data_IF_637086470691
#
_entry.id   IF_637086470691
#
_cell.length_a   1.000
_cell.length_b   1.000
_cell.length_c   1.000
_cell.angle_alpha   90.00
_cell.angle_beta   90.00
_cell.angle_gamma   90.00
#
_symmetry.space_group_name_H-M   'P 1'
#
loop_
_entity.id
_entity.type
_entity.pdbx_description
1 polymer ?
#
# COMPACT_ATOMS: atom_id res chain seq x y z
N UNK A 1 -17.99 16.31 11.21
CA UNK A 1 -16.44 16.01 10.42
C UNK A 1 -16.60 14.15 10.15
N UNK A 2 -17.04 13.34 11.14
CA UNK A 2 -17.40 12.35 10.27
C UNK A 2 -18.24 12.11 8.97
N UNK A 3 -19.31 12.61 8.85
CA UNK A 3 -20.10 12.80 7.85
C UNK A 3 -19.61 13.49 6.38
N UNK A 4 -18.48 14.88 6.71
CA UNK A 4 -18.13 15.48 6.21
C UNK A 4 -16.92 15.13 5.35
N UNK A 5 -16.24 13.76 5.92
CA UNK A 5 -15.11 13.71 5.25
C UNK A 5 -15.19 11.71 5.05
N UNK A 6 -16.23 11.76 4.77
CA UNK A 6 -17.22 10.33 4.68
C UNK A 6 -16.35 8.65 5.69
N UNK A 7 -15.33 9.31 6.61
CA UNK A 7 -14.89 9.00 7.57
C UNK A 7 -15.66 8.33 8.93
N UNK A 8 -14.93 7.09 9.75
CA UNK A 8 -16.22 6.55 10.43
C UNK A 8 -15.41 7.14 12.13
N UNK A 9 -15.74 7.66 13.09
CA UNK A 9 -16.32 8.70 14.04
C UNK A 9 -14.77 8.27 14.80
N UNK A 10 -14.48 6.96 14.86
CA UNK A 10 -13.16 6.10 15.63
C UNK A 10 -11.73 6.62 15.01
N UNK A 11 -12.13 6.63 13.49
CA UNK A 11 -10.59 7.11 13.03
C UNK A 11 -10.59 8.71 12.85
N UNK A 12 -11.56 9.71 13.31
CA UNK A 12 -11.40 10.88 13.46
C UNK A 12 -11.28 11.18 14.69
N UNK A 13 -11.43 10.38 15.74
CA UNK A 13 -11.14 10.50 17.10
C UNK A 13 -9.23 10.37 17.74
N UNK A 14 -9.23 9.83 16.87
CA UNK A 14 -8.03 9.15 16.65
C UNK A 14 -6.75 10.59 15.77
N UNK A 15 -7.27 10.44 14.54
CA UNK A 15 -6.61 11.96 13.76
C UNK A 15 -7.04 13.29 14.47
N UNK A 16 -7.66 13.37 15.29
CA UNK A 16 -7.54 15.13 16.42
C UNK A 16 -6.66 14.27 17.34
N UNK A 17 -6.45 13.17 17.57
CA UNK A 17 -5.65 13.00 18.90
C UNK A 17 -4.23 13.52 18.19
N UNK A 18 -3.48 12.66 17.27
CA UNK A 18 -2.72 12.69 16.69
C UNK A 18 -2.26 14.61 15.72
N UNK A 19 -3.45 15.27 15.91
CA UNK A 19 -3.11 16.43 15.47
C UNK A 19 -2.77 16.99 17.08
N UNK A 20 -3.55 16.59 18.10
CA UNK A 20 -3.20 17.44 19.06
C UNK A 20 -2.05 16.96 20.12
N UNK A 21 -1.57 16.37 19.55
CA UNK A 21 -0.28 15.59 20.64
C UNK A 21 0.81 16.49 19.73
N UNK A 22 0.73 16.48 18.20
CA UNK A 22 1.87 17.01 17.63
C UNK A 22 1.45 18.86 17.40
N UNK A 23 0.57 19.56 18.44
CA UNK A 23 0.24 20.74 18.58
C UNK A 23 -0.24 21.87 17.36
N UNK A 24 -0.83 20.71 16.52
CA UNK A 24 -1.57 21.53 15.39
C UNK A 24 -2.84 22.20 15.51
N UNK A 25 -3.95 20.75 16.59
CA UNK A 25 -4.90 21.65 17.11
C UNK A 25 -5.05 21.60 18.55
N UNK A 26 -5.55 22.71 19.29
CA UNK A 26 -5.99 22.34 20.78
C UNK A 26 -7.75 22.42 21.17
N UNK A 27 -8.26 21.50 21.74
CA UNK A 27 -9.15 20.98 22.44
C UNK A 27 -10.22 21.79 23.34
N UNK A 28 -10.15 23.33 23.53
CA UNK A 28 -10.86 23.97 24.38
C UNK A 28 -11.53 23.29 25.14
N UNK A 29 -11.86 22.72 25.75
CA UNK A 29 -12.96 22.45 27.18
C UNK A 29 -13.39 23.84 27.68
N UNK A 30 -14.37 24.27 28.05
CA UNK A 30 -15.29 25.46 28.98
C UNK A 30 -16.07 25.08 29.23
N UNK A 31 -16.80 26.02 30.26
CA UNK A 31 -17.93 25.50 30.95
C UNK A 31 -19.09 25.68 29.94
N UNK A 32 -18.69 26.35 29.14
CA UNK A 32 -19.83 26.46 27.83
C UNK A 32 -19.64 25.61 26.77
N UNK A 33 -18.35 25.01 27.10
CA UNK A 33 -17.98 24.12 26.03
C UNK A 33 -17.51 22.58 26.29
N UNK A 34 -18.50 21.53 27.30
CA UNK A 34 -18.00 20.33 27.84
C UNK A 34 -18.39 19.61 26.35
N UNK A 35 -17.43 18.04 26.78
CA UNK A 35 -18.12 17.05 26.19
C UNK A 35 -19.33 16.18 26.17
N UNK A 36 -20.29 17.06 26.92
CA UNK A 36 -21.81 16.58 26.42
C UNK A 36 -22.23 17.57 26.10
N UNK A 37 -22.03 18.89 25.48
CA UNK A 37 -22.88 20.22 25.15
C UNK A 37 -23.06 19.74 23.40
N UNK A 38 -22.29 18.79 23.12
CA UNK A 38 -22.09 18.35 21.94
C UNK A 38 -20.83 19.87 20.66
N UNK A 39 -20.79 20.53 21.43
CA UNK A 39 -20.14 22.05 20.75
C UNK A 39 -18.80 21.87 21.24
N UNK A 40 -17.98 20.78 21.08
CA UNK A 40 -16.40 19.99 21.45
C UNK A 40 -15.61 21.24 20.72
N UNK A 41 -14.73 22.25 21.25
CA UNK A 41 -14.28 23.17 19.94
C UNK A 41 -13.15 22.86 19.93
N UNK A 42 -12.75 23.26 18.77
CA UNK A 42 -11.24 22.36 17.96
C UNK A 42 -10.46 24.01 18.04
N UNK A 43 -9.55 24.10 18.29
CA UNK A 43 -8.65 25.74 17.98
C UNK A 43 -8.03 25.40 16.93
N UNK A 44 -8.14 25.84 15.99
CA UNK A 44 -7.37 25.70 14.59
C UNK A 44 -6.22 27.25 14.45
N UNK A 45 -6.18 27.74 15.82
CA UNK A 45 -5.28 28.99 15.69
C UNK A 45 -4.01 28.24 15.53
N UNK A 46 -3.37 27.28 15.94
CA UNK A 46 -2.04 26.76 15.37
C UNK A 46 -1.56 26.34 13.80
N UNK A 47 -2.83 25.77 13.19
CA UNK A 47 -2.97 25.46 11.94
C UNK A 47 -2.51 26.75 11.13
N UNK A 48 -3.73 28.40 11.52
CA UNK A 48 -3.89 28.92 10.92
C UNK A 48 -2.20 30.19 10.94
N UNK A 49 -1.34 29.66 12.34
CA UNK A 49 -0.24 30.33 12.12
C UNK A 49 1.05 29.61 11.51
N UNK A 50 0.77 28.11 10.79
CA UNK A 50 1.64 27.31 9.86
C UNK A 50 0.81 27.48 8.60
N UNK A 51 0.09 28.11 8.31
CA UNK A 51 -0.68 27.74 7.03
C UNK A 51 0.36 28.42 6.01
N UNK A 52 1.13 29.26 5.58
CA UNK A 52 2.51 29.25 5.27
C UNK A 52 3.66 28.17 4.88
N UNK A 53 3.61 27.32 6.31
CA UNK A 53 4.41 26.43 6.11
C UNK A 53 3.28 24.87 4.99
N UNK A 54 2.48 24.68 5.53
CA UNK A 54 1.37 24.25 4.60
C UNK A 54 1.26 24.41 3.25
N UNK A 55 1.08 25.30 2.97
CA UNK A 55 1.09 25.79 1.34
C UNK A 55 2.43 25.53 0.64
N UNK A 56 3.71 25.66 1.56
CA UNK A 56 4.81 25.14 0.83
C UNK A 56 4.89 24.14 0.33
N UNK A 57 4.59 23.09 1.83
CA UNK A 57 4.88 21.65 1.25
C UNK A 57 3.49 20.66 0.23
N UNK A 58 2.53 22.10 0.28
CA UNK A 58 1.48 21.72 -1.02
C UNK A 58 2.37 21.85 -2.01
N UNK A 59 2.75 23.16 -2.72
CA UNK A 59 3.53 22.95 -3.47
C UNK A 59 4.93 22.83 -4.01
N UNK A 60 5.43 22.10 -3.30
CA UNK A 60 6.41 21.31 -3.49
C UNK A 60 6.07 19.83 -3.28
N UNK A 61 4.72 18.94 -3.17
CA UNK A 61 4.49 17.98 -3.34
C UNK A 61 3.80 18.08 -4.49
N UNK A 62 3.40 18.97 -5.12
CA UNK A 62 2.73 19.45 -6.61
C UNK A 62 3.87 19.25 -7.50
N UNK A 63 5.02 20.32 -7.28
CA UNK A 63 6.13 20.10 -8.24
C UNK A 63 6.80 18.89 -8.13
N UNK A 64 6.98 18.12 -7.21
CA UNK A 64 7.72 16.35 -6.86
C UNK A 64 6.49 15.19 -8.07
N UNK A 65 5.33 16.01 -7.76
CA UNK A 65 4.67 14.95 -8.88
C UNK A 65 4.90 15.11 -10.08
N UNK A 66 4.93 16.48 -10.54
CA UNK A 66 4.74 16.70 -11.87
C UNK A 66 6.31 16.72 -12.93
N UNK A 67 7.54 17.01 -11.74
CA UNK A 67 8.71 16.13 -12.14
C UNK A 67 9.00 14.86 -12.26
N UNK A 68 8.09 14.02 -11.21
CA UNK A 68 8.12 12.55 -11.33
C UNK A 68 6.89 12.27 -12.79
N UNK A 69 6.25 12.68 -13.35
CA UNK A 69 5.08 12.55 -14.43
C UNK A 69 6.73 13.13 -15.63
N UNK A 70 7.36 14.35 -15.38
CA UNK A 70 8.29 14.23 -16.67
C UNK A 70 9.36 13.55 -16.15
N UNK A 71 9.77 13.12 -15.57
CA UNK A 71 10.78 12.01 -15.84
C UNK A 71 10.16 10.49 -16.64
N UNK A 72 8.64 10.26 -15.81
CA UNK A 72 8.11 8.91 -16.68
C UNK A 72 7.69 9.27 -18.23
N UNK A 73 7.78 10.82 -18.79
CA UNK A 73 7.26 10.97 -20.17
C UNK A 73 9.12 10.86 -20.95
N UNK A 74 10.15 11.82 -20.76
CA UNK A 74 11.30 11.64 -21.08
C UNK A 74 11.79 10.00 -20.99
N UNK A 75 11.52 9.21 -19.91
CA UNK A 75 11.82 7.40 -19.89
C UNK A 75 11.14 7.36 -21.13
N UNK A 76 10.18 7.38 -21.97
CA UNK A 76 9.18 6.76 -22.78
C UNK A 76 9.91 7.34 -23.95
N UNK A 77 10.62 8.33 -23.95
CA UNK A 77 10.76 9.16 -25.52
C UNK A 77 11.56 8.85 -25.97
N UNK A 78 13.14 8.39 -24.52
CA UNK A 78 14.21 8.25 -24.89
C UNK A 78 14.20 6.71 -25.55
N UNK A 79 13.57 5.71 -24.38
CA UNK A 79 12.81 4.46 -25.14
C UNK A 79 12.52 4.30 -27.03
N UNK A 80 11.44 5.39 -27.10
CA UNK A 80 11.12 5.21 -28.34
C UNK A 80 12.20 5.70 -29.79
N UNK A 81 12.79 6.62 -29.17
CA UNK A 81 13.68 7.17 -29.94
C UNK A 81 14.93 5.94 -30.22
N UNK A 82 15.35 5.20 -29.33
CA UNK A 82 16.11 3.83 -29.09
C UNK A 82 15.51 2.60 -30.22
N UNK A 83 14.10 2.47 -29.62
CA UNK A 83 13.57 1.83 -30.84
C UNK A 83 13.08 1.93 -32.37
N UNK A 84 13.55 3.47 -32.58
CA UNK A 84 13.49 3.90 -33.88
C UNK A 84 15.19 3.88 -34.36
N UNK A 85 15.46 4.20 -33.62
CA UNK A 85 17.17 4.00 -34.13
C UNK A 85 17.38 2.67 -34.29
N UNK A 86 17.01 1.25 -33.63
CA UNK A 86 16.81 0.39 -34.03
C UNK A 86 16.35 -0.33 -35.29
N UNK A 87 15.20 0.08 -35.48
CA UNK A 87 14.48 0.52 -36.56
C UNK A 87 14.81 0.94 -37.92
N UNK A 88 15.73 1.89 -37.96
CA UNK A 88 16.49 2.36 -39.30
C UNK A 88 17.64 1.47 -39.09
N UNK A 89 18.37 0.99 -37.91
CA UNK A 89 19.94 0.30 -38.25
C UNK A 89 19.32 -1.28 -39.37
N UNK A 90 18.25 -1.88 -39.25
CA UNK A 90 17.94 -2.97 -39.01
C UNK A 90 17.33 -2.97 -40.43
N UNK A 91 16.93 -1.88 -40.63
CA UNK A 91 16.56 -1.64 -42.27
C UNK A 91 17.93 -1.26 -43.42
N UNK A 92 18.83 -0.90 -42.68
CA UNK A 92 19.96 -0.89 -43.30
C UNK A 92 20.74 -2.03 -43.92
N UNK A 93 20.64 -3.02 -43.52
CA UNK A 93 20.79 -4.26 -43.80
C UNK A 93 20.19 -5.13 -44.57
N UNK A 94 18.87 -4.61 -45.37
CA UNK A 94 18.13 -5.38 -45.93
C UNK A 94 18.28 -5.03 -47.42
N UNK A 95 18.98 -4.22 -47.86
CA UNK A 95 19.62 -4.04 -48.87
C UNK A 95 20.09 -5.24 -50.16
N UNK A 96 20.36 -6.35 -49.62
CA UNK A 96 20.51 -7.42 -50.90
C UNK A 96 19.94 -8.37 -50.53
N UNK A 97 18.76 -8.98 -51.29
CA UNK A 97 18.49 -10.64 -51.70
C UNK A 97 17.21 -10.13 -52.54
N UNK A 98 17.17 -10.38 -53.66
CA UNK A 98 16.33 -10.51 -54.24
C UNK A 98 16.29 -12.07 -54.84
N UNK A 99 15.27 -12.39 -55.24
CA UNK A 99 14.61 -13.76 -55.92
C UNK A 99 13.99 -14.20 -55.78
N UNK A 100 12.33 -14.06 -56.45
CA UNK A 100 12.09 -15.19 -56.86
C UNK A 100 10.92 -15.95 -55.87
N UNK A 101 9.50 -15.81 -56.46
CA UNK A 101 8.40 -17.37 -55.99
C UNK A 101 7.41 -16.76 -55.61
N UNK A 102 6.18 -16.76 -56.17
CA UNK A 102 4.88 -16.90 -56.09
C UNK A 102 4.08 -17.84 -55.16
N UNK A 103 3.73 -17.97 -54.53
CA UNK A 103 2.41 -18.47 -54.18
C UNK A 103 2.13 -20.53 -54.43
N UNK A 104 1.19 -20.43 -53.61
CA UNK A 104 0.39 -21.65 -52.93
C UNK A 104 1.22 -22.40 -51.21
N UNK A 105 0.34 -22.50 -50.20
CA UNK A 105 -0.91 -23.11 -50.43
C UNK A 105 -1.53 -23.44 -49.26
N UNK A 106 -2.61 -23.08 -48.32
CA UNK A 106 -3.65 -23.77 -47.39
C UNK A 106 -2.85 -23.78 -46.32
N UNK A 107 -3.46 -23.69 -44.85
CA UNK A 107 -5.14 -23.81 -44.84
C UNK A 107 -4.95 -22.85 -43.31
N UNK A 108 -6.02 -21.78 -43.70
CA UNK A 108 -6.54 -21.10 -41.91
C UNK A 108 -7.92 -21.83 -42.20
N UNK A 109 -8.67 -22.53 -41.27
CA UNK A 109 -10.28 -22.72 -40.94
C UNK A 109 -10.89 -21.51 -39.90
N UNK A 110 -11.76 -20.72 -40.23
CA UNK A 110 -12.48 -20.39 -39.55
C UNK A 110 -14.04 -20.38 -39.93
N UNK A 111 -14.32 -20.84 -38.43
CA UNK A 111 -15.74 -20.76 -38.12
C UNK A 111 -16.12 -19.43 -37.13
N UNK A 112 -16.51 -18.48 -37.86
CA UNK A 112 -17.78 -18.14 -37.86
C UNK A 112 -18.63 -17.71 -36.98
N UNK A 113 -19.11 -16.81 -36.04
CA UNK A 113 -20.92 -16.46 -35.26
C UNK A 113 -22.01 -17.39 -36.19
N UNK A 114 -22.71 -17.70 -35.63
CA UNK A 114 -24.06 -17.95 -35.84
C UNK A 114 -24.83 -16.96 -34.86
N UNK A 115 -25.84 -16.36 -34.84
CA UNK A 115 -26.94 -15.57 -34.19
C UNK A 115 -27.97 -16.70 -33.81
N UNK A 116 -28.76 -16.67 -33.03
CA UNK A 116 -29.94 -17.24 -32.82
C UNK A 116 -31.20 -16.98 -31.35
N UNK A 117 -32.66 -17.26 -31.89
CA UNK A 117 -33.15 -16.62 -30.92
C UNK A 117 -34.44 -17.03 -31.12
N UNK A 118 -35.45 -17.44 -30.52
CA UNK A 118 -35.09 -17.26 -28.73
C UNK A 118 -35.92 -18.34 -27.95
N UNK A 119 -36.88 -19.35 -27.17
CA UNK A 119 -37.94 -17.83 -26.54
C UNK A 119 -37.63 -18.35 -25.19
N UNK A 120 -38.91 -17.30 -24.20
CA UNK A 120 -39.66 -17.86 -23.35
C UNK A 120 -40.01 -19.49 -22.77
N UNK A 121 -40.13 -19.84 -21.44
CA UNK A 121 -40.94 -19.96 -20.50
C UNK A 121 -41.00 -19.24 -19.00
N UNK A 122 -42.64 -19.06 -18.32
CA UNK A 122 -41.51 -18.42 -17.18
C UNK A 122 -42.59 -19.22 -16.08
N UNK A 123 -42.23 -19.17 -14.81
CA UNK A 123 -42.77 -19.27 -13.60
C UNK A 123 -42.40 -20.35 -12.45
N UNK A 124 -42.46 -20.15 -11.29
CA UNK A 124 -41.47 -20.33 -10.09
C UNK A 124 -40.51 -19.87 -9.08
N UNK A 125 -41.58 -18.71 -7.78
CA UNK A 125 -41.26 -18.03 -7.25
C UNK A 125 -40.63 -18.08 -6.15
N UNK A 126 -39.35 -18.08 -5.62
CA UNK A 126 -39.47 -17.48 -4.16
C UNK A 126 -37.89 -17.44 -3.67
N UNK A 127 -37.44 -15.94 -3.18
CA UNK A 127 -37.09 -15.00 -2.37
C UNK A 127 -35.56 -15.96 -1.89
N UNK A 128 -34.47 -15.39 -2.13
CA UNK A 128 -32.96 -14.94 -1.31
C UNK A 128 -32.10 -14.11 -2.08
N UNK A 129 -31.38 -13.36 -0.85
CA UNK A 129 -30.86 -12.11 -0.68
C UNK A 129 -29.34 -12.19 -1.84
N UNK A 130 -29.22 -10.83 -1.82
CA UNK A 130 -27.95 -9.78 -2.06
C UNK A 130 -27.02 -10.65 -3.27
N UNK A 131 -26.59 -9.80 -4.26
CA UNK A 131 -25.57 -10.41 -5.30
C UNK A 131 -24.21 -10.56 -4.67
N UNK A 132 -24.08 -11.74 -5.74
CA UNK A 132 -22.55 -12.32 -5.92
C UNK A 132 -21.55 -11.28 -5.41
N UNK A 133 -20.80 -10.99 -4.60
CA UNK A 133 -18.81 -10.39 -4.05
C UNK A 133 -18.55 -10.87 -6.33
N UNK A 134 -18.30 -9.95 -6.55
CA UNK A 134 -16.82 -10.25 -8.22
C UNK A 134 -16.03 -10.30 -7.41
N UNK A 135 -15.25 -11.71 -7.73
CA UNK A 135 -14.36 -12.38 -7.34
C UNK A 135 -13.13 -11.76 -8.82
N UNK A 136 -12.72 -10.28 -8.73
CA UNK A 136 -11.65 -9.49 -8.83
C UNK A 136 -10.60 -10.54 -8.58
N UNK A 137 -9.53 -11.01 -8.69
CA UNK A 137 -8.18 -11.44 -8.74
C UNK A 137 -7.59 -10.13 -8.19
N UNK A 138 -7.24 -9.68 -6.99
CA UNK A 138 -7.00 -8.59 -6.13
C UNK A 138 -5.38 -9.15 -6.68
N UNK A 139 -4.85 -8.00 -7.54
CA UNK A 139 -3.39 -8.36 -7.82
C UNK A 139 -2.54 -8.34 -6.35
N UNK A 140 -1.68 -9.29 -6.62
CA UNK A 140 -0.58 -9.40 -5.36
C UNK A 140 0.13 -7.84 -5.04
N UNK A 141 0.27 -7.21 -6.09
CA UNK A 141 0.96 -6.10 -5.96
C UNK A 141 0.34 -5.21 -5.09
N UNK A 142 -1.28 -5.36 -4.93
CA UNK A 142 -2.16 -4.47 -3.94
C UNK A 142 -1.71 -5.15 -2.21
N UNK A 143 -1.97 -5.99 -2.30
CA UNK A 143 -1.58 -7.16 -0.96
C UNK A 143 -0.76 -7.08 -0.64
N UNK A 144 0.65 -6.92 -0.76
CA UNK A 144 2.05 -6.14 -0.04
C UNK A 144 1.85 -5.18 0.33
N UNK A 145 1.71 -4.01 -0.78
CA UNK A 145 1.66 -2.47 -0.86
C UNK A 145 0.64 -2.12 0.96
N UNK A 146 -0.29 -3.39 1.07
CA UNK A 146 -1.41 -3.33 2.04
C UNK A 146 -0.34 -3.56 3.39
N UNK A 147 0.19 -4.32 3.49
CA UNK A 147 1.25 -4.97 4.20
C UNK A 147 2.50 -3.73 4.62
N UNK A 148 2.96 -3.36 4.18
CA UNK A 148 3.45 -2.09 4.06
C UNK A 148 3.43 -1.05 5.00
N UNK A 149 2.18 -0.66 4.21
CA UNK A 149 1.45 1.02 4.97
C UNK A 149 1.26 0.05 6.30
N UNK A 150 0.12 -1.52 6.82
CA UNK A 150 0.00 -1.39 7.78
C UNK A 150 0.97 -1.24 8.96
N UNK A 151 2.22 -1.98 8.37
CA UNK A 151 3.71 -1.75 9.57
C UNK A 151 4.15 -0.51 9.51
N UNK A 152 3.99 0.37 8.65
CA UNK A 152 4.98 1.59 9.16
C UNK A 152 3.34 2.20 9.41
N UNK A 153 2.25 2.19 9.51
CA UNK A 153 1.14 2.61 10.36
C UNK A 153 0.96 2.54 12.11
N UNK A 154 1.32 0.89 12.29
CA UNK A 154 0.85 0.33 13.42
C UNK A 154 1.71 0.02 14.82
N UNK A 155 3.07 0.30 13.98
CA UNK A 155 4.75 -0.42 14.71
C UNK A 155 5.19 1.20 15.35
N UNK A 156 5.10 1.65 16.66
CA UNK A 156 6.13 2.50 16.94
C UNK A 156 7.52 2.23 17.38
N UNK A 157 8.13 1.14 16.64
CA UNK A 157 9.10 0.27 16.63
C UNK A 157 9.92 0.49 15.61
N UNK A 158 9.23 0.35 14.52
CA UNK A 158 9.76 0.61 12.89
C UNK A 158 9.62 2.03 13.15
N UNK A 159 8.37 2.57 13.30
CA UNK A 159 8.65 4.32 13.58
C UNK A 159 10.08 5.09 13.80
N UNK A 160 10.08 4.66 14.99
CA UNK A 160 12.03 5.02 16.13
C UNK A 160 12.93 4.84 15.00
N UNK A 161 13.33 3.80 13.70
CA UNK A 161 14.09 3.93 12.83
C UNK A 161 14.11 4.46 11.61
N UNK A 162 12.90 5.16 11.64
CA UNK A 162 13.29 5.82 10.45
C UNK A 162 13.09 7.25 10.27
N UNK A 163 13.51 8.25 9.46
CA UNK A 163 13.27 9.41 9.63
C UNK A 163 11.55 10.43 9.58
N UNK A 164 11.61 11.42 9.59
CA UNK A 164 9.62 11.37 9.63
C UNK A 164 10.17 11.69 7.89
N UNK A 165 10.81 11.90 7.28
CA UNK A 165 10.42 12.05 5.61
C UNK A 165 10.66 11.22 5.36
N UNK A 166 10.68 9.78 5.35
CA UNK A 166 10.94 8.46 4.54
C UNK A 166 9.63 7.90 5.37
N UNK A 167 9.01 8.36 6.48
CA UNK A 167 7.87 7.92 7.17
C UNK A 167 6.34 8.75 6.01
N UNK A 168 6.53 10.33 5.90
CA UNK A 168 5.86 10.83 4.78
C UNK A 168 5.41 9.88 3.90
N UNK A 169 7.00 9.96 3.10
CA UNK A 169 6.70 9.06 1.82
C UNK A 169 6.11 7.77 1.86
N UNK A 170 6.58 7.20 2.89
CA UNK A 170 6.09 5.79 2.89
C UNK A 170 4.80 5.95 3.12
N UNK A 171 3.66 6.92 3.51
CA UNK A 171 2.52 7.11 3.60
C UNK A 171 2.04 7.94 2.06
N UNK A 172 2.94 8.25 1.27
CA UNK A 172 2.44 8.44 -0.11
C UNK A 172 2.02 7.69 -1.02
N UNK A 173 1.47 7.94 -2.17
CA UNK A 173 0.83 6.79 -2.97
C UNK A 173 1.67 6.07 -4.19
N UNK A 174 2.57 6.27 -4.23
CA UNK A 174 3.84 5.99 -4.86
C UNK A 174 4.92 6.14 -3.81
N UNK A 175 5.68 4.94 -2.61
CA UNK A 175 6.76 5.17 -2.01
C UNK A 175 8.19 5.06 -2.89
N UNK A 176 9.10 6.20 -2.37
CA UNK A 176 10.04 5.74 -3.02
C UNK A 176 10.98 4.11 -2.62
N UNK A 177 11.66 4.07 -3.91
CA UNK A 177 12.81 3.10 -3.71
C UNK A 177 13.55 3.20 -2.38
N UNK A 178 14.09 4.23 -2.33
CA UNK A 178 14.77 4.80 -1.07
C UNK A 178 14.24 4.35 0.26
N UNK A 179 13.05 5.05 0.28
CA UNK A 179 12.28 4.80 1.42
C UNK A 179 11.76 3.18 2.19
N UNK A 180 11.79 2.53 1.15
CA UNK A 180 11.32 1.79 0.97
C UNK A 180 12.29 0.41 1.70
N UNK A 181 13.69 0.87 0.92
CA UNK A 181 14.86 0.25 1.54
C UNK A 181 15.49 0.32 2.72
N UNK A 182 14.99 1.67 3.21
CA UNK A 182 14.61 2.13 4.78
C UNK A 182 14.11 1.22 5.56
N UNK A 183 13.06 0.96 5.27
CA UNK A 183 11.74 0.10 5.64
C UNK A 183 12.67 -1.12 5.78
N UNK A 184 13.09 -2.00 5.05
CA UNK A 184 13.96 -3.16 5.28
C UNK A 184 15.16 -3.04 5.54
N UNK A 185 16.02 -1.79 6.15
CA UNK A 185 17.06 -2.15 6.56
C UNK A 185 16.58 -2.00 8.26
N UNK A 186 15.92 -1.02 8.60
CA UNK A 186 15.11 -1.12 9.61
C UNK A 186 14.35 -2.25 10.71
N UNK A 187 13.75 -3.31 9.84
CA UNK A 187 13.17 -4.85 9.79
C UNK A 187 14.35 -4.99 10.01
N UNK A 188 15.78 -4.75 9.30
CA UNK A 188 16.40 -6.02 9.29
C UNK A 188 17.46 -6.22 10.50
N UNK A 189 17.39 -4.42 11.12
CA UNK A 189 18.19 -4.04 12.51
C UNK A 189 17.50 -4.62 13.72
N UNK A 190 16.17 -4.63 13.51
CA UNK A 190 14.99 -4.96 14.45
C UNK A 190 15.14 -6.37 14.71
N UNK A 191 15.49 -7.53 13.75
CA UNK A 191 15.99 -8.73 13.40
C UNK A 191 16.83 -8.87 13.76
N UNK A 192 18.27 -8.51 13.84
CA UNK A 192 19.34 -8.64 14.20
C UNK A 192 19.67 -8.06 15.93
N UNK A 193 19.21 -7.49 16.61
CA UNK A 193 19.04 -6.93 17.72
C UNK A 193 18.23 -7.22 18.71
N UNK A 194 16.68 -6.90 18.20
CA UNK A 194 15.99 -7.44 19.27
C UNK A 194 15.50 -9.00 19.27
N UNK A 195 15.50 -9.65 17.84
CA UNK A 195 14.67 -10.67 17.86
C UNK A 195 15.57 -11.76 17.71
N UNK A 196 17.01 -11.86 17.31
CA UNK A 196 17.95 -12.73 17.14
C UNK A 196 17.70 -13.86 16.81
N UNK A 197 17.10 -14.01 14.98
CA UNK A 197 16.59 -14.88 14.45
C UNK A 197 17.70 -15.62 13.88
N UNK A 198 17.89 -16.93 13.78
CA UNK A 198 19.07 -17.67 12.91
C UNK A 198 19.36 -17.24 11.28
N UNK A 199 20.34 -16.51 10.94
CA UNK A 199 20.11 -16.00 9.39
C UNK A 199 19.64 -17.12 8.55
N UNK A 200 20.15 -18.29 8.87
CA UNK A 200 19.56 -19.34 7.20
C UNK A 200 17.76 -19.58 7.47
N UNK A 201 17.16 -19.85 9.10
CA UNK A 201 15.89 -19.42 8.84
C UNK A 201 15.39 -18.12 8.69
N UNK A 202 15.65 -17.00 8.28
CA UNK A 202 15.65 -15.23 8.17
C UNK A 202 15.43 -15.71 6.35
N UNK A 203 16.48 -16.08 5.64
CA UNK A 203 16.61 -16.50 4.54
C UNK A 203 15.55 -17.27 3.85
N UNK A 204 15.23 -18.26 4.33
CA UNK A 204 14.23 -19.00 3.67
C UNK A 204 12.97 -18.30 4.09
N UNK A 205 12.25 -17.97 4.90
CA UNK A 205 11.38 -17.60 5.16
C UNK A 205 10.94 -16.05 4.32
N UNK A 206 12.06 -15.16 3.88
CA UNK A 206 11.63 -14.16 3.45
C UNK A 206 11.96 -14.61 1.69
N UNK A 207 12.69 -15.80 1.21
CA UNK A 207 12.24 -16.46 -0.03
C UNK A 207 10.73 -16.82 -0.33
N UNK A 208 10.35 -17.51 1.10
CA UNK A 208 9.02 -18.06 1.00
C UNK A 208 7.98 -17.75 1.06
N UNK A 209 8.36 -15.74 1.62
CA UNK A 209 7.51 -15.07 2.30
C UNK A 209 7.19 -13.42 2.39
N UNK A 210 8.13 -13.26 1.49
CA UNK A 210 8.37 -11.60 1.50
C UNK A 210 8.08 -10.49 2.25
N UNK A 211 7.56 -9.51 1.84
CA UNK A 211 6.76 -8.78 2.62
C UNK A 211 5.87 -8.91 4.56
N UNK A 212 5.54 -10.38 4.06
CA UNK A 212 4.73 -10.82 5.20
C UNK A 212 6.04 -11.54 5.92
N UNK A 213 7.12 -11.86 5.66
CA UNK A 213 8.22 -12.19 6.81
C UNK A 213 8.54 -10.71 7.48
N UNK A 214 8.83 -9.46 6.89
CA UNK A 214 9.57 -8.30 7.21
C UNK A 214 8.11 -8.01 8.39
N UNK A 215 7.01 -8.48 8.41
CA UNK A 215 5.93 -7.94 8.72
C UNK A 215 6.05 -8.87 10.05
N UNK A 216 5.99 -9.81 9.95
CA UNK A 216 6.84 -11.00 10.91
C UNK A 216 7.23 -10.46 12.30
N UNK A 217 8.14 -9.74 11.54
CA UNK A 217 9.20 -9.39 12.33
C UNK A 217 8.61 -8.32 13.47
N UNK A 218 8.28 -7.07 12.66
CA UNK A 218 7.31 -6.27 13.53
C UNK A 218 6.22 -6.66 14.41
N UNK A 219 5.45 -7.43 13.89
CA UNK A 219 4.31 -8.33 14.57
C UNK A 219 5.29 -9.17 15.65
N UNK A 220 6.20 -9.63 15.99
CA UNK A 220 6.80 -10.42 16.97
C UNK A 220 7.27 -9.37 18.34
N UNK A 221 7.85 -7.68 17.57
CA UNK A 221 8.30 -6.99 18.69
C UNK A 221 7.05 -6.67 19.50
N UNK A 222 6.40 -5.92 18.13
CA UNK A 222 4.88 -4.54 18.93
C UNK A 222 4.15 -5.14 19.68
N UNK A 223 3.56 -6.95 19.52
CA UNK A 223 2.71 -7.84 20.52
C UNK A 223 2.88 -7.48 21.95
N UNK A 224 1.80 -6.76 22.32
CA UNK A 224 2.29 -7.33 23.57
C UNK A 224 1.84 -8.41 24.35
N UNK A 225 2.40 -8.51 25.01
CA UNK A 225 2.32 -10.61 26.11
C UNK A 225 3.40 -11.23 25.13
N UNK A 226 3.97 -10.81 24.31
CA UNK A 226 5.29 -11.78 23.63
C UNK A 226 6.39 -11.79 24.57
N UNK A 227 6.45 -12.68 25.37
CA UNK A 227 7.82 -13.13 26.20
C UNK A 227 9.18 -13.72 25.71
N UNK A 228 9.03 -14.20 24.07
CA UNK A 228 10.02 -14.61 23.68
C UNK A 228 9.92 -14.00 22.34
N UNK A 229 9.97 -12.96 21.47
CA UNK A 229 9.72 -12.86 20.11
C UNK A 229 10.27 -13.88 19.31
N UNK A 230 11.57 -14.59 19.79
CA UNK A 230 12.00 -15.25 18.49
C UNK A 230 11.49 -16.57 18.41
N UNK A 231 10.99 -17.25 19.73
CA UNK A 231 9.92 -18.31 19.23
C UNK A 231 8.86 -17.94 18.97
N UNK A 232 7.92 -17.09 19.19
CA UNK A 232 7.05 -16.09 18.26
C UNK A 232 6.89 -16.09 16.54
N UNK A 233 7.87 -15.50 16.35
CA UNK A 233 8.41 -15.08 15.07
C UNK A 233 8.43 -16.60 14.56
N UNK A 234 9.65 -17.82 14.93
CA UNK A 234 9.61 -18.88 14.15
C UNK A 234 8.11 -19.60 13.67
N UNK A 235 7.51 -19.58 15.26
CA UNK A 235 6.07 -19.83 15.34
C UNK A 235 5.47 -19.89 14.20
N UNK A 236 5.12 -18.25 14.02
CA UNK A 236 4.08 -17.45 12.60
C UNK A 236 4.99 -17.88 11.57
N UNK A 237 6.54 -17.89 11.18
CA UNK A 237 7.18 -18.01 9.90
C UNK A 237 6.91 -19.80 9.73
N UNK A 238 6.35 -20.56 10.15
CA UNK A 238 5.87 -22.05 9.55
C UNK A 238 4.88 -21.64 9.33
N UNK A 239 3.71 -20.71 9.56
CA UNK A 239 2.10 -21.05 9.06
C UNK A 239 2.20 -20.85 6.98
N UNK A 240 1.39 -21.43 6.97
CA UNK A 240 1.11 -21.57 5.55
C UNK A 240 0.55 -20.44 5.19
N UNK A 241 -0.58 -19.58 5.75
CA UNK A 241 -1.29 -18.80 5.36
C UNK A 241 -0.65 -17.21 5.93
N UNK A 242 1.01 -17.14 5.94
CA UNK A 242 1.34 -15.77 6.92
C UNK A 242 0.84 -14.73 6.72
N UNK A 243 1.03 -14.06 5.34
CA UNK A 243 -0.19 -13.38 4.70
C UNK A 243 -1.44 -12.94 5.36
N UNK A 244 -2.10 -14.01 5.53
CA UNK A 244 -3.16 -13.75 6.21
C UNK A 244 -3.14 -13.22 8.09
N UNK A 245 -1.99 -14.32 8.61
CA UNK A 245 -1.78 -14.24 10.07
C UNK A 245 -1.52 -13.06 10.15
N UNK A 246 -0.26 -12.12 9.37
CA UNK A 246 0.09 -10.75 10.00
C UNK A 246 -0.65 -9.95 9.67
N UNK A 247 -1.47 -9.54 8.68
CA UNK A 247 -2.45 -8.19 8.14
C UNK A 247 -3.20 -8.92 9.42
N UNK A 248 -3.95 -9.57 10.19
CA UNK A 248 -4.93 -10.01 10.58
C UNK A 248 -3.72 -8.91 12.12
N UNK A 249 -3.03 -9.58 12.63
CA UNK A 249 -2.18 -9.17 13.64
C UNK A 249 -1.93 -7.62 13.64
N UNK A 250 -1.86 -7.30 12.33
CA UNK A 250 -1.10 -5.80 12.42
C UNK A 250 -2.70 -4.64 12.97
N UNK A 251 -3.43 -5.17 12.20
CA UNK A 251 -4.67 -5.12 12.05
C UNK A 251 -5.23 -5.01 13.94
N UNK A 252 -4.74 -6.12 14.87
CA UNK A 252 -5.21 -6.28 15.89
C UNK A 252 -3.99 -5.38 17.01
N UNK A 253 -2.66 -4.97 16.87
CA UNK A 253 -1.92 -4.34 16.82
C UNK A 253 -2.76 -2.41 17.48
N UNK A 254 -3.36 -2.30 15.95
CA UNK A 254 -3.97 -0.71 15.69
C UNK A 254 -5.25 -0.83 16.61
N UNK A 255 -5.92 -2.45 17.56
CA UNK A 255 -6.77 -2.33 18.50
C UNK A 255 -5.92 -1.89 20.07
N UNK A 256 -5.19 -3.05 20.36
CA UNK A 256 -4.46 -2.54 21.52
C UNK A 256 -4.20 -1.47 22.38
N UNK A 257 -3.39 -0.14 20.97
CA UNK A 257 -3.32 0.81 21.80
C UNK A 257 -4.19 1.75 21.83
N UNK A 258 -5.40 1.02 21.82
CA UNK A 258 -7.36 1.64 22.09
C UNK A 258 -7.53 1.13 23.12
N UNK A 259 -6.78 0.46 24.22
CA UNK A 259 -6.91 -0.20 25.29
C UNK A 259 -6.58 0.37 26.62
N UNK A 260 -5.79 1.68 26.15
CA UNK A 260 -4.98 2.70 27.54
C UNK A 260 -5.83 3.74 27.40
N UNK A 261 -7.12 4.19 27.81
CA UNK A 261 -7.90 5.49 27.51
C UNK A 261 -8.85 5.80 28.50
#
# INVERSE_FOLDING_TARGET
>A
LAEITGKNERSIRRALALLEANHWIIRRYTETNTRASGNAGIDLRPVAARLYELRQAENFLEEKIEAARECKRQERDDLAQLEARKQAQDGHDKEQKESGGEDSSVHRKSYKLNPGSTNLVQSGASQAKLGQRSNNPVSDIDVDTEILFLMVQVSPTLQKQLTAAELCELVGPEPSGTAIQSVVSAVRWILTNQVKLRPAVWRVALDKHGWAAMAAVVVAVDRQGVRDPAAYLYSMLKAARLRDTVRHSLRALEGQEAGYA
#
